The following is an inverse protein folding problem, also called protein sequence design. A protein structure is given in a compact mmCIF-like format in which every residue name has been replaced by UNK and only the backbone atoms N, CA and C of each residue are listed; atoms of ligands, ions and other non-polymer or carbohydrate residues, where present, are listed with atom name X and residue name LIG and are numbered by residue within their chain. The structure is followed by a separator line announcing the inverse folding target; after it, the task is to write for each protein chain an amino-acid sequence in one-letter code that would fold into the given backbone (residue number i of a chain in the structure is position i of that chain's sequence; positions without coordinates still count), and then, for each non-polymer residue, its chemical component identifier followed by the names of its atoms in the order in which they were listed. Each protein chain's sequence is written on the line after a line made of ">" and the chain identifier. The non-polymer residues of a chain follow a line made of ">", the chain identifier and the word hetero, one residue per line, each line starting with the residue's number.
data_IF_962309050607
#
_entry.id   IF_962309050607
#
_cell.length_a   1.000
_cell.length_b   1.000
_cell.length_c   1.000
_cell.angle_alpha   90.00
_cell.angle_beta   90.00
_cell.angle_gamma   90.00
#
_symmetry.space_group_name_H-M   'P 1'
#
loop_
_entity.id
_entity.type
_entity.pdbx_description
1 polymer ?
#
# COMPACT_ATOMS: atom_id res chain seq x y z
N UNK A 1 16.68 -29.01 48.15
CA UNK A 1 15.41 -29.23 46.87
C UNK A 1 15.79 -29.24 45.55
N UNK A 2 14.86 -30.41 44.75
CA UNK A 2 14.60 -30.74 43.39
C UNK A 2 13.92 -29.34 42.76
N UNK A 3 14.52 -28.21 42.46
CA UNK A 3 13.82 -27.33 41.76
C UNK A 3 12.85 -28.37 40.09
N UNK A 4 11.83 -28.25 40.23
CA UNK A 4 11.38 -28.94 39.53
C UNK A 4 11.10 -28.17 38.33
N UNK A 5 11.21 -27.73 37.24
CA UNK A 5 10.77 -27.28 35.94
C UNK A 5 9.84 -27.80 35.41
N UNK A 6 8.03 -26.97 34.99
CA UNK A 6 7.51 -27.36 34.38
C UNK A 6 7.30 -26.69 33.17
N UNK A 7 6.83 -26.67 32.00
CA UNK A 7 6.76 -26.19 30.74
C UNK A 7 5.34 -26.32 30.36
N UNK A 8 4.59 -25.29 30.95
CA UNK A 8 2.94 -25.64 30.24
C UNK A 8 3.18 -25.00 28.60
N UNK A 9 2.62 -25.81 27.83
CA UNK A 9 2.29 -24.58 26.62
C UNK A 9 0.47 -24.54 26.72
N UNK A 10 0.00 -23.41 26.66
CA UNK A 10 -1.45 -23.21 27.21
C UNK A 10 -1.69 -22.07 25.64
N UNK A 11 -2.60 -22.50 25.13
CA UNK A 11 -3.43 -21.48 23.86
C UNK A 11 -4.04 -20.59 24.51
N UNK A 12 -4.07 -19.15 24.52
CA UNK A 12 -5.27 -18.32 24.84
C UNK A 12 -6.04 -17.95 23.59
N UNK A 13 -7.18 -18.30 23.10
CA UNK A 13 -8.15 -17.67 22.29
C UNK A 13 -8.00 -16.06 22.77
N UNK A 14 -7.75 -15.27 22.11
CA UNK A 14 -8.22 -13.82 22.55
C UNK A 14 -9.51 -13.25 21.35
N UNK A 15 -9.82 -13.91 20.69
CA UNK A 15 -11.35 -13.65 19.76
C UNK A 15 -11.85 -13.14 20.77
N UNK A 16 -12.28 -13.73 21.66
CA UNK A 16 -13.51 -13.54 22.12
C UNK A 16 -13.51 -11.92 23.57
N UNK A 17 -11.94 -11.66 23.43
CA UNK A 17 -11.76 -10.19 24.19
C UNK A 17 -12.29 -9.29 23.27
N UNK A 18 -13.32 -8.16 24.03
CA UNK A 18 -13.27 -6.80 23.28
C UNK A 18 -12.12 -5.47 22.79
N UNK A 19 -11.39 -6.48 22.40
CA UNK A 19 -10.09 -5.57 22.22
C UNK A 19 -10.36 -5.13 20.52
N UNK A 20 -10.03 -3.74 20.51
CA UNK A 20 -10.35 -3.26 19.30
C UNK A 20 -8.77 -2.75 18.57
N UNK A 21 -9.01 -2.06 17.41
CA UNK A 21 -7.76 -2.09 16.82
C UNK A 21 -6.53 -1.16 17.52
N UNK A 22 -5.62 -0.92 17.72
CA UNK A 22 -5.27 0.42 18.55
C UNK A 22 -5.42 0.00 20.21
N UNK A 23 -5.51 -0.70 20.52
CA UNK A 23 -5.44 -1.16 21.57
C UNK A 23 -4.24 -2.05 22.77
N UNK A 24 -4.11 -2.05 23.79
CA UNK A 24 -2.82 -2.52 24.51
C UNK A 24 -3.60 -4.03 25.50
N UNK A 25 -3.19 -5.16 25.12
CA UNK A 25 -3.51 -5.97 26.14
C UNK A 25 -3.06 -6.32 27.10
N UNK A 26 -2.76 -5.86 28.32
CA UNK A 26 -2.24 -6.26 29.43
C UNK A 26 -2.49 -7.18 30.51
N UNK A 27 -1.71 -8.74 30.29
CA UNK A 27 -1.86 -9.63 31.56
C UNK A 27 -0.62 -10.34 32.14
N UNK A 28 -1.10 -10.74 33.30
CA UNK A 28 -0.21 -11.28 34.24
C UNK A 28 -0.78 -12.73 34.44
N UNK A 29 0.48 -13.93 34.52
CA UNK A 29 0.53 -14.87 34.89
C UNK A 29 0.55 -15.12 36.73
N UNK A 30 -0.70 -16.04 36.49
CA UNK A 30 -0.36 -16.25 38.26
C UNK A 30 0.03 -17.62 38.60
N UNK A 31 0.96 -17.68 39.62
CA UNK A 31 0.72 -19.10 40.03
C UNK A 31 0.37 -19.25 41.78
N UNK A 32 -0.32 -20.36 41.82
CA UNK A 32 -0.33 -20.47 43.04
C UNK A 32 -0.59 -21.82 43.49
N UNK A 33 -0.02 -22.08 44.60
CA UNK A 33 0.36 -23.40 45.40
C UNK A 33 -0.74 -23.82 46.27
N UNK A 34 -0.43 -25.11 46.60
CA UNK A 34 -1.75 -25.86 46.91
C UNK A 34 -1.35 -26.17 48.33
N UNK A 35 -0.59 -25.28 48.73
CA UNK A 35 -0.65 -25.12 50.71
C UNK A 35 -1.47 -25.11 51.20
N UNK A 36 -2.47 -25.75 51.73
CA UNK A 36 -3.86 -25.89 52.37
C UNK A 36 -3.38 -25.39 53.87
N UNK A 37 -1.86 -26.14 54.60
CA UNK A 37 -1.92 -25.68 55.55
C UNK A 37 -1.46 -24.19 56.73
N UNK A 38 -0.36 -23.52 55.31
CA UNK A 38 -0.17 -22.08 55.67
C UNK A 38 -0.45 -21.38 54.82
N UNK A 39 -1.32 -21.64 54.13
CA UNK A 39 -2.45 -20.48 52.97
C UNK A 39 -1.67 -20.29 51.83
N UNK A 40 -1.95 -20.39 50.78
CA UNK A 40 -1.72 -20.38 49.40
C UNK A 40 -1.09 -19.41 49.25
N UNK A 41 0.43 -20.16 48.57
CA UNK A 41 1.30 -18.60 48.13
C UNK A 41 0.95 -18.49 46.85
N UNK A 42 1.01 -16.99 46.21
CA UNK A 42 0.79 -16.30 45.21
C UNK A 42 2.37 -16.51 44.49
N UNK A 43 2.90 -16.79 43.71
CA UNK A 43 3.80 -15.75 42.62
C UNK A 43 3.04 -15.16 41.17
N UNK A 44 3.68 -13.98 40.88
CA UNK A 44 3.26 -13.37 39.77
C UNK A 44 4.32 -13.04 38.85
N UNK A 45 3.93 -13.16 37.78
CA UNK A 45 4.70 -12.97 36.39
C UNK A 45 5.01 -11.44 36.36
N UNK A 46 5.95 -10.51 35.49
CA UNK A 46 5.54 -9.27 35.09
C UNK A 46 4.88 -8.98 34.01
N UNK A 47 4.32 -8.03 34.18
CA UNK A 47 3.26 -7.58 33.28
C UNK A 47 3.42 -7.70 31.60
N UNK A 48 2.75 -8.89 30.60
CA UNK A 48 2.97 -8.88 29.50
C UNK A 48 2.06 -8.13 28.77
N UNK A 49 2.51 -7.37 28.03
CA UNK A 49 1.82 -5.99 26.71
C UNK A 49 1.49 -6.94 25.02
N UNK A 50 0.51 -7.00 25.08
CA UNK A 50 0.02 -7.51 23.69
C UNK A 50 -0.40 -5.91 22.87
N UNK A 51 0.16 -5.84 21.67
CA UNK A 51 -0.40 -4.38 20.76
C UNK A 51 -0.78 -5.00 19.73
N UNK A 52 -1.99 -4.41 19.77
CA UNK A 52 -2.88 -4.69 18.57
C UNK A 52 -2.49 -3.46 17.69
N UNK A 53 -2.28 -3.17 16.59
CA UNK A 53 -2.03 -2.47 15.62
C UNK A 53 -3.27 -1.70 15.32
N UNK A 54 -2.94 -0.28 15.39
CA UNK A 54 -3.93 0.40 14.63
C UNK A 54 -4.50 0.13 13.67
N UNK A 55 -5.55 0.98 12.84
CA UNK A 55 -5.75 1.22 11.74
C UNK A 55 -4.81 2.23 11.14
N UNK A 56 -4.77 3.32 11.37
CA UNK A 56 -3.45 3.97 10.97
C UNK A 56 -2.21 3.58 10.79
N UNK A 57 -1.16 2.60 11.89
CA UNK A 57 -0.47 2.03 11.35
C UNK A 57 -0.13 0.79 10.80
N UNK A 58 -1.58 0.63 10.07
CA UNK A 58 -1.54 -0.72 9.33
C UNK A 58 -1.73 -0.31 7.89
N UNK A 59 -2.18 1.12 7.61
CA UNK A 59 -1.90 1.69 6.59
C UNK A 59 -0.54 2.14 6.26
N UNK A 60 -0.32 3.04 7.09
CA UNK A 60 1.19 3.37 7.44
C UNK A 60 2.14 2.25 7.23
N UNK A 61 2.17 1.17 6.94
CA UNK A 61 2.84 0.02 6.95
C UNK A 61 2.86 -0.33 5.21
N UNK A 62 1.40 -0.52 4.61
CA UNK A 62 0.96 -0.69 3.54
C UNK A 62 1.97 0.51 2.60
N UNK A 63 1.50 1.29 2.47
CA UNK A 63 2.22 2.95 2.41
C UNK A 63 3.96 2.67 2.23
N UNK A 64 4.31 2.79 3.03
CA UNK A 64 5.34 2.46 2.69
C UNK A 64 6.23 1.17 1.78
N UNK A 65 5.40 0.13 1.79
CA UNK A 65 5.92 -0.59 0.87
C UNK A 65 5.43 -0.40 -0.68
N UNK A 66 3.88 0.50 -0.63
CA UNK A 66 3.80 1.01 -2.23
C UNK A 66 4.55 2.11 -2.58
N UNK A 67 5.37 2.98 -1.90
CA UNK A 67 6.12 4.31 -1.97
C UNK A 67 7.39 3.65 -2.66
N UNK A 68 7.70 2.49 -2.06
CA UNK A 68 8.98 1.93 -2.17
C UNK A 68 8.82 0.94 -3.54
N UNK A 69 8.01 0.78 -3.69
CA UNK A 69 7.73 -0.11 -4.93
C UNK A 69 7.53 0.39 -6.05
N UNK A 70 6.81 1.64 -6.06
CA UNK A 70 6.89 3.18 -7.29
C UNK A 70 8.13 3.70 -7.60
N UNK A 71 8.85 3.79 -6.02
CA UNK A 71 10.71 4.22 -6.90
C UNK A 71 11.26 3.37 -7.09
N UNK A 72 11.07 1.59 -6.99
CA UNK A 72 11.64 0.76 -7.95
C UNK A 72 11.11 1.05 -9.24
N UNK A 73 10.08 1.68 -9.30
CA UNK A 73 9.39 1.32 -10.93
C UNK A 73 9.69 2.89 -11.50
N UNK A 74 10.19 3.87 -10.70
CA UNK A 74 10.62 4.77 -11.23
C UNK A 74 12.46 4.64 -11.66
N UNK A 75 12.89 4.34 -11.00
CA UNK A 75 14.50 3.31 -11.12
C UNK A 75 14.47 2.73 -12.25
N UNK A 76 13.53 1.75 -12.71
CA UNK A 76 13.74 0.84 -13.85
C UNK A 76 13.44 1.68 -15.21
N UNK A 77 12.50 2.62 -14.92
CA UNK A 77 12.02 3.58 -15.98
C UNK A 77 13.19 4.25 -16.37
N UNK A 78 13.99 5.19 -15.51
CA UNK A 78 15.15 5.62 -16.10
C UNK A 78 15.96 4.59 -16.51
N UNK A 79 16.48 3.71 -16.29
CA UNK A 79 17.51 2.88 -16.51
C UNK A 79 17.01 2.01 -18.06
N UNK A 80 15.85 2.02 -17.74
CA UNK A 80 15.35 1.81 -19.32
C UNK A 80 15.36 2.94 -20.49
N UNK A 81 14.91 4.34 -20.26
CA UNK A 81 15.68 5.17 -21.28
C UNK A 81 17.05 5.43 -21.44
N UNK A 82 18.16 5.00 -20.11
CA UNK A 82 19.40 5.28 -20.33
C UNK A 82 19.64 3.94 -21.30
N UNK A 83 18.98 2.71 -21.62
CA UNK A 83 19.78 1.54 -22.22
C UNK A 83 19.47 1.96 -23.53
N UNK A 84 18.44 2.52 -23.84
CA UNK A 84 17.39 2.78 -24.86
C UNK A 84 18.38 3.94 -25.94
N UNK A 85 18.27 4.86 -25.24
CA UNK A 85 19.18 6.39 -25.68
C UNK A 85 20.69 5.77 -26.21
N UNK A 86 21.51 4.85 -25.45
CA UNK A 86 23.15 4.29 -25.63
C UNK A 86 22.68 3.76 -26.63
N UNK A 87 21.92 2.30 -27.07
CA UNK A 87 21.81 1.79 -27.93
C UNK A 87 21.61 2.18 -29.65
N UNK A 88 20.32 2.96 -29.20
CA UNK A 88 19.95 3.91 -30.39
C UNK A 88 21.31 4.85 -30.86
N UNK A 89 22.08 5.38 -29.53
CA UNK A 89 23.15 6.33 -30.31
C UNK A 89 24.51 4.99 -30.77
N UNK A 90 24.25 3.76 -30.01
CA UNK A 90 25.60 2.84 -31.06
C UNK A 90 25.13 2.61 -32.61
N UNK A 91 23.84 2.07 -32.67
CA UNK A 91 23.10 1.75 -34.30
C UNK A 91 23.46 3.03 -35.10
N UNK A 92 23.36 4.43 -34.68
CA UNK A 92 24.06 5.56 -35.37
C UNK A 92 25.75 5.91 -35.63
N UNK A 93 26.27 4.97 -35.01
CA UNK A 93 27.61 5.14 -35.16
C UNK A 93 28.09 4.32 -35.64
N UNK A 94 27.41 2.84 -35.59
CA UNK A 94 27.81 1.33 -36.60
C UNK A 94 27.43 1.77 -37.91
N UNK A 95 26.08 2.55 -38.19
CA UNK A 95 25.80 3.05 -39.72
C UNK A 95 26.52 3.89 -39.98
N UNK A 96 27.98 4.60 -39.50
CA UNK A 96 29.09 5.49 -40.02
C UNK A 96 30.33 5.14 -39.98
N UNK A 97 30.49 3.56 -39.28
CA UNK A 97 32.31 3.39 -39.07
C UNK A 97 31.58 1.49 -39.82
N UNK A 98 32.21 0.80 -40.02
CA UNK A 98 32.09 -0.67 -40.66
C UNK A 98 32.83 -1.45 -39.31
N UNK A 99 33.42 -0.84 -38.35
CA UNK A 99 34.05 -1.20 -37.12
C UNK A 99 33.42 -0.80 -35.99
N UNK A 100 33.17 -1.73 -35.37
CA UNK A 100 32.97 -2.03 -32.81
C UNK A 100 34.44 -1.27 -32.81
N UNK A 101 34.25 -0.25 -31.74
CA UNK A 101 35.89 -0.07 -31.16
C UNK A 101 35.07 -1.05 -29.72
N UNK A 102 36.57 -1.09 -28.62
CA UNK A 102 36.25 -1.26 -27.37
C UNK A 102 35.15 -0.85 -26.79
N UNK A 103 35.30 0.00 -26.55
CA UNK A 103 34.12 1.09 -26.03
C UNK A 103 32.78 0.49 -26.05
N UNK A 104 32.35 0.89 -27.55
CA UNK A 104 31.06 -0.23 -27.79
C UNK A 104 30.70 -1.12 -27.53
N UNK A 105 31.89 -2.26 -26.95
CA UNK A 105 31.68 -3.29 -26.81
C UNK A 105 31.37 -3.39 -25.30
N UNK A 106 31.89 -2.53 -24.64
CA UNK A 106 31.50 -1.95 -22.86
C UNK A 106 30.76 -1.90 -22.79
N UNK A 107 29.84 -0.94 -23.40
CA UNK A 107 28.48 -0.16 -23.41
C UNK A 107 27.68 -1.14 -23.32
N UNK A 108 27.78 -2.42 -24.62
CA UNK A 108 26.44 -3.14 -24.52
C UNK A 108 26.63 -3.97 -23.26
N UNK A 109 27.81 -4.60 -22.80
CA UNK A 109 27.91 -5.43 -21.47
C UNK A 109 27.83 -4.49 -20.16
N UNK A 110 27.71 -3.50 -20.35
CA UNK A 110 27.16 -2.57 -18.91
C UNK A 110 25.65 -2.57 -19.37
N UNK A 111 25.16 -2.03 -20.53
CA UNK A 111 23.50 -3.07 -20.41
C UNK A 111 22.90 -4.02 -20.24
N UNK A 112 23.85 -4.96 -20.44
CA UNK A 112 23.27 -6.24 -19.95
C UNK A 112 23.48 -6.20 -18.56
N UNK A 113 24.23 -6.01 -17.62
CA UNK A 113 24.59 -6.08 -16.42
C UNK A 113 23.20 -5.17 -15.80
N UNK A 114 22.67 -3.77 -16.16
CA UNK A 114 21.38 -2.88 -16.03
C UNK A 114 20.25 -3.62 -15.90
N UNK A 115 20.06 -4.47 -17.16
CA UNK A 115 18.79 -5.20 -17.63
C UNK A 115 18.83 -6.52 -16.42
N UNK A 116 19.70 -7.12 -15.84
CA UNK A 116 20.14 -8.17 -14.77
C UNK A 116 19.44 -7.55 -13.23
N UNK A 117 19.69 -6.61 -13.44
CA UNK A 117 19.40 -5.38 -12.19
C UNK A 117 18.08 -5.06 -12.43
N UNK A 118 17.43 -4.78 -13.30
CA UNK A 118 15.85 -4.26 -13.31
C UNK A 118 15.71 -5.42 -13.07
N UNK A 119 16.06 -6.61 -14.02
CA UNK A 119 14.90 -8.27 -13.66
C UNK A 119 14.85 -8.25 -11.55
N UNK A 120 15.98 -8.55 -11.11
CA UNK A 120 16.08 -8.73 -9.60
C UNK A 120 15.08 -7.15 -9.11
N UNK A 121 15.29 -6.23 -9.49
CA UNK A 121 14.01 -5.15 -9.31
C UNK A 121 12.52 -5.45 -9.47
N UNK A 122 12.32 -6.08 -10.30
CA UNK A 122 11.14 -6.45 -10.66
C UNK A 122 10.67 -7.69 -9.55
N UNK A 123 11.59 -8.60 -9.30
CA UNK A 123 11.12 -9.67 -8.33
C UNK A 123 10.80 -9.32 -6.87
N UNK A 124 11.81 -7.76 -6.83
CA UNK A 124 11.66 -6.85 -5.34
C UNK A 124 9.61 -6.51 -5.66
N UNK A 125 9.44 -6.24 -6.68
CA UNK A 125 7.94 -5.13 -6.93
C UNK A 125 7.37 -6.53 -6.46
N UNK A 126 7.53 -7.56 -6.87
CA UNK A 126 6.70 -9.02 -6.89
C UNK A 126 6.27 -9.40 -5.81
N UNK A 127 7.46 -9.05 -4.93
CA UNK A 127 7.58 -9.42 -3.14
C UNK A 127 7.04 -8.42 -2.10
N UNK A 128 6.90 -7.42 -2.88
CA UNK A 128 6.50 -6.18 -1.92
C UNK A 128 4.46 -6.07 -2.38
N UNK A 129 4.28 -6.22 -3.95
CA UNK A 129 2.86 -6.72 -3.58
C UNK A 129 2.28 -7.66 -3.01
N UNK A 130 3.27 -9.01 -3.02
CA UNK A 130 2.60 -10.21 -2.08
C UNK A 130 2.70 -9.12 -0.79
N UNK A 131 3.59 -8.96 -0.09
CA UNK A 131 3.33 -8.01 1.35
C UNK A 131 2.03 -7.27 1.36
N UNK A 132 1.98 -6.65 0.33
CA UNK A 132 0.72 -5.62 0.48
C UNK A 132 -0.66 -6.95 0.66
N UNK A 133 -0.47 -7.66 -0.34
CA UNK A 133 -2.06 -8.67 -0.44
C UNK A 133 -2.16 -9.27 0.92
N UNK A 134 -0.89 -9.88 1.52
CA UNK A 134 -0.31 -10.13 2.81
C UNK A 134 -1.25 -9.88 4.22
N UNK A 135 -0.88 -8.48 4.08
CA UNK A 135 -1.27 -7.26 5.02
C UNK A 135 -2.39 -6.75 4.79
N UNK A 136 -2.83 -6.87 3.78
CA UNK A 136 -4.14 -6.25 3.52
C UNK A 136 -5.43 -7.43 3.79
N UNK A 137 -5.27 -8.81 3.57
CA UNK A 137 -5.97 -9.90 3.81
C UNK A 137 -6.14 -10.52 5.46
N UNK A 138 -4.82 -10.35 6.03
CA UNK A 138 -4.66 -10.88 7.40
C UNK A 138 -5.28 -9.97 8.18
N UNK A 139 -5.64 -8.31 7.78
CA UNK A 139 -6.72 -7.44 8.63
C UNK A 139 -7.66 -6.79 8.07
N UNK A 140 -7.88 -7.46 7.23
CA UNK A 140 -9.20 -6.78 6.28
C UNK A 140 -9.29 -6.05 6.12
N UNK A 141 -8.46 -5.21 5.67
CA UNK A 141 -8.44 -3.60 4.75
C UNK A 141 -8.80 -3.46 3.79
N UNK A 142 -8.66 -4.93 2.97
CA UNK A 142 -8.96 -4.38 1.40
C UNK A 142 -10.53 -5.13 1.54
N UNK A 143 -11.26 -4.63 0.34
CA UNK A 143 -12.36 -5.86 -0.08
C UNK A 143 -11.63 -6.54 -1.38
N UNK A 144 -12.70 -7.78 -1.75
CA UNK A 144 -11.94 -9.24 -2.46
C UNK A 144 -12.04 -8.34 -3.97
N UNK A 145 -12.35 -7.42 -4.30
CA UNK A 145 -12.22 -6.73 -5.52
C UNK A 145 -10.95 -6.42 -5.40
N UNK A 146 -10.20 -5.31 -4.69
CA UNK A 146 -8.98 -4.97 -4.67
C UNK A 146 -7.84 -5.63 -4.57
N UNK A 147 -8.19 -6.79 -3.92
CA UNK A 147 -7.13 -7.95 -3.50
C UNK A 147 -6.75 -8.67 -4.93
N UNK A 148 -7.69 -9.32 -5.41
CA UNK A 148 -8.03 -9.32 -6.88
C UNK A 148 -6.98 -8.53 -7.90
N UNK A 149 -7.01 -7.38 -8.20
CA UNK A 149 -6.75 -6.58 -8.80
C UNK A 149 -4.93 -6.39 -8.27
N UNK A 150 -4.47 -6.63 -7.29
CA UNK A 150 -3.92 -6.83 -6.58
C UNK A 150 -2.84 -7.96 -7.10
N UNK A 151 -3.41 -9.06 -6.95
CA UNK A 151 -3.11 -10.57 -7.20
C UNK A 151 -2.88 -11.18 -8.80
N UNK A 152 -3.37 -10.15 -10.05
CA UNK A 152 -3.42 -9.71 -11.24
C UNK A 152 -2.34 -8.74 -11.66
N UNK A 153 -1.85 -7.78 -10.69
CA UNK A 153 -0.66 -7.08 -11.34
C UNK A 153 0.62 -7.56 -10.55
N UNK A 154 0.26 -8.73 -9.58
CA UNK A 154 1.50 -10.03 -9.09
C UNK A 154 1.53 -10.54 -10.40
N UNK A 155 0.58 -11.18 -10.75
CA UNK A 155 0.63 -12.30 -11.81
C UNK A 155 1.71 -11.46 -12.74
N UNK A 156 1.08 -10.28 -13.79
CA UNK A 156 1.33 -9.69 -14.81
C UNK A 156 3.13 -9.07 -14.62
N UNK A 157 3.31 -8.26 -13.51
CA UNK A 157 4.89 -8.22 -13.51
C UNK A 157 5.73 -9.57 -13.80
N UNK A 158 4.96 -10.71 -13.41
CA UNK A 158 6.33 -11.94 -13.63
C UNK A 158 6.29 -12.28 -14.98
N UNK A 159 5.28 -11.89 -15.77
CA UNK A 159 5.64 -11.95 -17.28
C UNK A 159 5.53 -10.25 -17.89
N UNK A 160 6.28 -9.50 -17.41
CA UNK A 160 6.62 -8.05 -18.33
C UNK A 160 8.06 -8.43 -18.67
N UNK A 161 8.92 -9.25 -17.72
CA UNK A 161 10.51 -9.52 -18.79
C UNK A 161 10.24 -10.76 -19.37
N UNK A 162 10.32 -10.65 -21.11
CA UNK A 162 9.72 -11.51 -21.78
C UNK A 162 11.00 -12.31 -22.12
N UNK A 163 10.86 -13.86 -22.83
CA UNK A 163 11.73 -14.62 -22.92
C UNK A 163 12.23 -13.67 -24.79
N UNK A 164 11.45 -13.29 -25.28
CA UNK A 164 12.21 -12.59 -26.23
C UNK A 164 13.34 -11.40 -25.80
N UNK A 165 13.08 -10.38 -24.98
CA UNK A 165 14.13 -9.91 -24.62
C UNK A 165 15.57 -10.34 -24.20
N UNK A 166 14.95 -11.36 -23.46
CA UNK A 166 15.96 -12.34 -23.17
C UNK A 166 16.88 -12.67 -24.17
N UNK A 167 16.63 -13.10 -25.28
CA UNK A 167 16.64 -13.88 -26.95
C UNK A 167 17.51 -12.71 -27.18
N UNK A 168 17.03 -11.51 -27.22
CA UNK A 168 17.73 -10.44 -28.00
C UNK A 168 18.39 -9.67 -27.91
N UNK A 169 19.04 -10.02 -26.11
CA UNK A 169 20.23 -9.89 -25.36
C UNK A 169 21.30 -10.84 -25.90
N UNK A 170 20.94 -12.39 -25.77
CA UNK A 170 21.58 -13.35 -26.36
C UNK A 170 22.45 -13.19 -27.45
N UNK A 171 21.32 -13.04 -28.15
CA UNK A 171 21.72 -12.85 -29.78
C UNK A 171 22.93 -11.49 -30.46
N UNK A 172 22.53 -10.14 -29.71
CA UNK A 172 23.13 -9.11 -29.76
C UNK A 172 24.53 -9.89 -28.60
N UNK A 173 24.82 -10.33 -27.82
CA UNK A 173 26.09 -11.19 -27.33
C UNK A 173 27.02 -12.00 -28.36
N UNK A 174 26.49 -13.03 -28.37
CA UNK A 174 27.23 -14.04 -29.80
C UNK A 174 27.32 -12.83 -30.80
N UNK A 175 26.47 -11.82 -30.99
CA UNK A 175 27.02 -11.13 -32.54
C UNK A 175 28.24 -10.38 -32.24
N UNK A 176 28.44 -9.86 -31.27
CA UNK A 176 29.57 -9.09 -31.10
C UNK A 176 31.09 -9.62 -30.49
N UNK A 177 30.42 -11.78 -29.97
CA UNK A 177 31.96 -12.23 -29.30
C UNK A 177 32.23 -12.44 -30.91
N UNK A 178 31.43 -12.77 -32.28
CA UNK A 178 31.53 -13.24 -33.12
C UNK A 178 32.04 -11.94 -34.39
N UNK A 179 32.01 -11.03 -34.00
CA UNK A 179 32.93 -9.83 -34.85
C UNK A 179 32.31 -9.52 -36.03
N UNK A 180 30.63 -10.03 -36.37
CA UNK A 180 29.83 -9.60 -37.25
C UNK A 180 29.18 -8.57 -37.56
N UNK A 181 29.46 -7.66 -37.88
CA UNK A 181 29.29 -6.37 -37.88
C UNK A 181 27.43 -6.73 -38.75
N UNK A 182 27.09 -7.05 -39.28
CA UNK A 182 25.90 -7.28 -40.22
C UNK A 182 25.09 -7.92 -39.39
N UNK A 183 25.32 -8.80 -38.46
CA UNK A 183 24.94 -9.49 -37.08
C UNK A 183 24.92 -8.38 -36.06
N UNK A 184 26.32 -8.20 -35.61
CA UNK A 184 25.03 -7.13 -34.50
C UNK A 184 24.68 -5.62 -34.91
N UNK A 185 24.33 -5.17 -36.18
CA UNK A 185 23.52 -4.18 -36.35
C UNK A 185 21.77 -5.10 -36.59
N UNK A 186 21.69 -5.82 -36.69
CA UNK A 186 20.48 -6.74 -36.93
C UNK A 186 20.12 -7.02 -35.55
N UNK A 187 20.99 -7.58 -34.67
CA UNK A 187 20.53 -8.02 -32.84
C UNK A 187 20.49 -6.85 -32.11
N UNK A 188 21.20 -5.79 -32.77
CA UNK A 188 20.79 -4.13 -32.20
C UNK A 188 19.08 -3.80 -32.06
N UNK A 189 19.13 -3.60 -33.58
CA UNK A 189 17.83 -3.75 -33.86
C UNK A 189 16.29 -4.26 -33.07
N UNK A 190 16.92 -6.03 -33.18
CA UNK A 190 15.78 -6.37 -32.23
C UNK A 190 15.96 -6.25 -30.68
N UNK A 191 17.27 -6.25 -30.54
CA UNK A 191 16.89 -5.70 -28.81
C UNK A 191 15.73 -4.48 -28.72
N UNK A 192 16.77 -3.33 -28.93
CA UNK A 192 15.84 -2.12 -29.47
C UNK A 192 14.33 -2.05 -29.54
N UNK A 193 13.95 -2.96 -29.98
CA UNK A 193 12.50 -3.52 -30.63
C UNK A 193 11.83 -4.07 -29.32
N UNK A 194 13.11 -5.32 -28.89
CA UNK A 194 12.28 -5.56 -27.30
C UNK A 194 12.14 -4.70 -26.41
N UNK A 195 13.39 -3.73 -26.37
CA UNK A 195 13.35 -2.77 -24.90
C UNK A 195 11.84 -1.71 -25.17
N UNK A 196 11.90 -1.40 -26.37
CA UNK A 196 10.75 -0.22 -26.39
C UNK A 196 9.47 -1.18 -26.00
N UNK A 197 9.27 -2.24 -26.35
CA UNK A 197 8.22 -3.16 -26.14
C UNK A 197 7.65 -3.47 -24.15
N UNK A 198 9.35 -3.65 -23.86
CA UNK A 198 8.99 -3.81 -22.23
C UNK A 198 8.92 -2.52 -20.98
N UNK A 199 9.62 -1.18 -22.21
CA UNK A 199 9.14 0.05 -21.83
C UNK A 199 7.47 0.18 -22.05
N UNK A 200 6.98 0.32 -22.79
CA UNK A 200 5.13 0.32 -22.92
C UNK A 200 4.31 -0.80 -22.07
N UNK A 201 5.42 -1.81 -21.73
CA UNK A 201 4.50 -2.70 -20.87
C UNK A 201 4.55 -2.32 -19.31
N UNK A 202 5.72 -1.84 -19.34
CA UNK A 202 6.38 -1.00 -17.48
C UNK A 202 5.12 -0.08 -17.55
N UNK A 203 5.32 0.88 -18.55
CA UNK A 203 4.29 2.11 -18.58
C UNK A 203 2.97 1.94 -18.15
N UNK A 204 2.76 0.67 -19.11
CA UNK A 204 0.97 0.69 -18.62
C UNK A 204 0.68 -0.01 -17.36
N UNK A 205 1.85 -0.79 -17.28
CA UNK A 205 2.12 -1.51 -15.67
C UNK A 205 1.86 -0.54 -14.23
N UNK A 206 2.97 0.39 -14.59
CA UNK A 206 2.71 1.68 -13.63
C UNK A 206 1.71 2.74 -13.52
N UNK A 207 0.87 2.72 -14.97
CA UNK A 207 -0.43 3.36 -14.77
C UNK A 207 -1.49 2.60 -14.13
N UNK A 208 -1.47 1.32 -14.31
CA UNK A 208 -2.40 0.28 -13.38
C UNK A 208 -2.20 0.18 -11.98
N UNK A 209 -1.16 0.14 -11.49
CA UNK A 209 -0.69 -0.06 -10.23
C UNK A 209 -1.03 1.38 -9.48
N UNK A 210 -0.74 2.69 -9.78
CA UNK A 210 -1.22 4.03 -9.56
C UNK A 210 -3.38 4.10 -9.47
N UNK A 211 -3.80 3.95 -10.60
CA UNK A 211 -4.62 3.76 -10.10
C UNK A 211 -5.38 2.48 -9.34
N UNK A 212 -4.54 1.01 -9.03
CA UNK A 212 -4.82 0.43 -7.88
C UNK A 212 -4.98 1.08 -6.70
N UNK A 213 -3.84 2.03 -6.58
CA UNK A 213 -3.44 3.00 -5.20
C UNK A 213 -4.66 3.86 -4.83
N UNK A 214 -5.31 4.53 -6.06
CA UNK A 214 -5.91 5.87 -5.87
C UNK A 214 -7.43 4.81 -5.08
N UNK A 215 -7.75 3.52 -5.71
CA UNK A 215 -8.70 3.07 -5.44
C UNK A 215 -8.10 2.48 -3.80
N UNK A 216 -7.23 2.21 -3.35
CA UNK A 216 -7.08 2.06 -1.93
C UNK A 216 -7.15 2.68 -1.18
N UNK A 217 -6.88 4.23 -1.31
CA UNK A 217 -6.88 5.53 -0.67
C UNK A 217 -8.33 5.57 -0.60
N UNK A 218 -9.34 5.34 -1.31
CA UNK A 218 -10.28 5.66 -1.29
C UNK A 218 -11.18 4.33 -0.40
N UNK A 219 -10.44 3.30 0.12
CA UNK A 219 -10.99 2.06 0.84
C UNK A 219 -10.70 2.48 1.80
N UNK A 220 -9.38 3.16 1.92
CA UNK A 220 -8.53 3.66 3.22
C UNK A 220 -9.57 4.52 4.43
N UNK A 221 -10.05 5.74 3.03
CA UNK A 221 -11.13 7.02 4.01
C UNK A 221 -12.32 6.43 4.11
N UNK A 222 -13.23 5.41 3.80
CA UNK A 222 -13.88 4.26 4.13
C UNK A 222 -14.01 3.61 5.62
N UNK A 223 -12.48 3.09 5.52
CA UNK A 223 -12.24 2.22 6.93
C UNK A 223 -11.87 3.18 8.27
N UNK A 224 -11.40 4.75 7.77
CA UNK A 224 -11.30 5.14 8.64
C UNK A 224 -12.70 6.29 9.34
N UNK A 225 -13.21 6.65 8.16
CA UNK A 225 -14.34 7.17 8.73
C UNK A 225 -15.24 6.03 9.35
N UNK A 226 -15.30 5.11 9.16
CA UNK A 226 -16.41 3.91 9.88
C UNK A 226 -15.80 3.51 11.36
N UNK A 227 -14.61 3.83 11.20
CA UNK A 227 -13.80 3.57 12.88
C UNK A 227 -14.20 4.39 13.55
N UNK A 228 -13.69 5.82 12.40
CA UNK A 228 -14.24 6.92 13.73
C UNK A 228 -15.60 7.29 14.38
N UNK A 229 -16.85 7.07 13.79
CA UNK A 229 -18.41 6.43 14.24
C UNK A 229 -18.11 5.82 14.74
N UNK A 230 -17.59 4.46 15.22
CA UNK A 230 -17.81 3.47 16.19
C UNK A 230 -17.09 3.72 17.64
N UNK A 231 -15.46 4.71 17.52
CA UNK A 231 -15.04 5.85 18.40
C UNK A 231 -16.08 7.02 18.63
N UNK A 232 -16.73 7.47 18.23
CA UNK A 232 -17.71 8.21 18.46
C UNK A 232 -19.00 7.79 19.59
N UNK A 233 -19.16 6.74 18.75
CA UNK A 233 -20.44 5.87 19.41
C UNK A 233 -19.99 5.87 21.10
N UNK A 234 -18.81 5.34 21.23
CA UNK A 234 -18.22 4.77 22.54
C UNK A 234 -17.85 6.24 23.66
N UNK A 235 -17.75 7.20 23.12
CA UNK A 235 -17.41 8.08 23.77
C UNK A 235 -19.09 8.73 24.13
N UNK A 236 -19.97 8.62 23.15
CA UNK A 236 -21.44 8.70 23.80
C UNK A 236 -21.99 7.95 24.90
N UNK A 237 -21.44 6.68 24.94
CA UNK A 237 -21.77 5.66 25.89
C UNK A 237 -20.81 6.20 27.18
N UNK A 238 -19.55 6.26 27.33
CA UNK A 238 -19.04 7.31 28.60
C UNK A 238 -19.48 8.24 28.83
N UNK A 239 -19.80 9.23 28.33
CA UNK A 239 -20.58 10.07 28.55
C UNK A 239 -22.75 10.06 29.48
N UNK A 240 -22.93 8.85 28.76
CA UNK A 240 -24.24 8.63 28.80
C UNK A 240 -23.90 8.00 30.57
N UNK A 241 -22.81 7.13 30.85
CA UNK A 241 -22.88 6.75 31.72
C UNK A 241 -22.23 7.41 32.95
N UNK A 242 -22.00 8.25 32.61
CA UNK A 242 -20.82 9.37 33.69
C UNK A 242 -19.48 9.38 33.73
N UNK A 243 -19.02 8.28 32.84
CA UNK A 243 -17.25 8.08 33.19
C UNK A 243 -16.55 9.26 33.32
N UNK A 244 -15.57 9.31 33.93
CA UNK A 244 -14.11 10.21 34.23
C UNK A 244 -13.93 11.24 33.28
N UNK A 245 -14.41 12.36 33.58
CA UNK A 245 -14.45 13.20 32.59
C UNK A 245 -12.83 13.22 31.45
N UNK A 246 -11.64 13.08 32.89
CA UNK A 246 -10.41 12.82 31.76
C UNK A 246 -10.57 11.75 30.77
N UNK A 247 -10.82 10.90 31.14
CA UNK A 247 -11.06 9.80 29.99
C UNK A 247 -11.90 10.50 28.90
N UNK A 248 -12.82 10.83 28.76
CA UNK A 248 -13.78 11.22 27.92
C UNK A 248 -13.02 12.17 27.04
N UNK A 249 -12.14 13.01 27.90
CA UNK A 249 -11.48 14.22 27.20
C UNK A 249 -10.12 13.28 26.14
N UNK A 250 -9.41 12.70 26.63
CA UNK A 250 -8.45 11.39 26.27
C UNK A 250 -9.26 11.31 25.31
N UNK A 251 -10.35 10.54 25.42
CA UNK A 251 -10.87 9.73 23.76
C UNK A 251 -11.27 10.96 22.87
N UNK A 252 -12.02 11.96 23.33
CA UNK A 252 -12.42 13.28 22.54
C UNK A 252 -10.97 13.85 21.39
N UNK A 253 -9.88 14.25 22.47
CA UNK A 253 -8.47 13.86 21.80
C UNK A 253 -7.87 13.28 20.86
N UNK A 254 -7.97 12.10 21.16
CA UNK A 254 -7.55 11.15 19.61
C UNK A 254 -8.57 11.12 19.14
N UNK A 255 -9.72 11.16 18.90
CA UNK A 255 -10.86 11.16 17.76
C UNK A 255 -10.43 13.04 16.92
N UNK A 256 -10.13 14.02 17.40
CA UNK A 256 -9.69 14.80 16.93
C UNK A 256 -8.57 15.11 15.88
N UNK A 257 -7.83 14.44 16.37
CA UNK A 257 -6.34 14.05 15.72
C UNK A 257 -6.77 13.34 14.67
N UNK A 258 -7.37 11.95 14.93
CA UNK A 258 -7.73 10.95 13.59
C UNK A 258 -8.67 11.92 12.44
N UNK A 259 -9.29 12.85 12.81
CA UNK A 259 -10.45 13.77 11.92
C UNK A 259 -8.93 14.09 11.24
N UNK A 260 -8.16 14.79 11.84
CA UNK A 260 -6.88 15.70 11.20
C UNK A 260 -6.30 14.81 10.00
N UNK A 261 -5.93 13.52 10.81
CA UNK A 261 -5.43 12.65 9.87
C UNK A 261 -6.35 12.55 8.87
N UNK A 262 -7.75 11.91 8.58
CA UNK A 262 -8.40 12.09 7.72
C UNK A 262 -8.35 12.99 6.78
N UNK A 263 -8.25 13.78 7.07
CA UNK A 263 -8.58 15.16 6.52
C UNK A 263 -7.17 15.16 5.48
N UNK A 264 -6.11 15.34 5.94
CA UNK A 264 -5.05 15.12 5.11
C UNK A 264 -4.50 13.66 4.03
N UNK A 265 -5.81 13.19 4.50
CA UNK A 265 -5.39 11.92 3.24
C UNK A 265 -6.53 12.01 2.74
N UNK A 266 -7.61 12.63 2.78
CA UNK A 266 -8.40 13.18 1.73
C UNK A 266 -8.18 13.84 0.55
N UNK A 267 -7.32 15.08 1.28
CA UNK A 267 -6.39 15.61 -0.42
C UNK A 267 -5.69 15.01 -0.94
N UNK A 268 -4.86 14.32 0.01
CA UNK A 268 -3.72 13.54 -0.96
C UNK A 268 -4.28 12.66 -1.75
N UNK A 269 -5.91 11.98 -1.43
CA UNK A 269 -6.19 11.03 -2.91
C UNK A 269 -7.20 11.55 -3.62
N UNK A 270 -7.30 12.77 -2.94
CA UNK A 270 -7.84 14.49 -4.31
C UNK A 270 -6.67 14.50 -5.33
N UNK A 271 -5.80 14.62 -4.58
CA UNK A 271 -4.44 14.74 -5.63
C UNK A 271 -3.74 13.67 -6.69
N UNK A 272 -4.03 12.61 -5.87
CA UNK A 272 -3.89 11.40 -6.75
C UNK A 272 -5.21 11.12 -7.96
N UNK A 273 -5.90 10.71 -7.40
CA UNK A 273 -7.52 10.54 -8.52
C UNK A 273 -7.75 11.84 -9.62
N UNK A 274 -6.89 12.80 -9.34
CA UNK A 274 -7.49 13.62 -9.88
C UNK A 274 -6.28 13.62 -12.00
N UNK A 275 -5.33 12.39 -11.68
CA UNK A 275 -4.53 11.61 -12.80
C UNK A 275 -5.47 10.94 -13.24
N UNK A 276 -6.85 10.43 -12.56
CA UNK A 276 -7.78 9.33 -13.46
C UNK A 276 -9.25 10.17 -13.77
N UNK A 277 -9.43 10.35 -12.95
CA UNK A 277 -10.88 11.51 -12.74
C UNK A 277 -11.00 12.50 -12.26
N UNK A 278 -11.03 13.67 -13.48
CA UNK A 278 -11.14 15.15 -12.56
C UNK A 278 -12.73 15.48 -11.80
N UNK A 279 -13.65 14.43 -12.24
CA UNK A 279 -14.68 14.50 -11.46
C UNK A 279 -14.99 13.93 -10.10
N UNK A 280 -14.51 12.99 -10.15
CA UNK A 280 -13.92 12.09 -8.34
C UNK A 280 -13.06 13.08 -7.90
N UNK A 281 -12.24 13.89 -8.26
CA UNK A 281 -11.05 14.68 -7.73
C UNK A 281 -12.38 15.77 -7.25
N UNK A 282 -13.25 16.27 -7.91
CA UNK A 282 -14.03 17.33 -7.59
C UNK A 282 -14.55 17.57 -6.52
N UNK A 283 -15.22 15.57 -6.28
CA UNK A 283 -16.02 15.09 -5.43
C UNK A 283 -15.35 15.59 -4.19
N UNK A 284 -14.22 15.08 -4.48
CA UNK A 284 -13.59 14.55 -2.94
C UNK A 284 -13.13 16.02 -2.84
N UNK A 285 -12.89 16.87 -3.18
CA UNK A 285 -12.33 18.27 -2.86
C UNK A 285 -13.67 19.16 -2.18
N UNK A 286 -15.04 18.94 -2.89
CA UNK A 286 -16.33 19.76 -2.50
C UNK A 286 -16.46 19.09 -1.03
N UNK A 287 -16.30 17.86 -0.94
CA UNK A 287 -16.50 16.87 0.28
C UNK A 287 -15.25 17.72 1.18
N UNK A 288 -14.12 17.96 1.09
CA UNK A 288 -13.01 18.09 1.85
C UNK A 288 -13.72 20.06 2.58
N UNK A 289 -13.99 20.59 1.49
CA UNK A 289 -14.15 22.21 1.85
C UNK A 289 -15.56 22.51 2.13
N UNK A 290 -16.66 21.34 2.23
CA UNK A 290 -18.15 21.35 2.27
C UNK A 290 -18.17 21.80 4.01
N UNK A 291 -19.27 22.64 4.04
CA UNK A 291 -19.79 22.92 5.35
C UNK A 291 -20.18 21.60 6.27
N UNK A 292 -20.12 20.39 6.22
CA UNK A 292 -20.46 19.79 7.21
C UNK A 292 -18.60 18.91 7.76
N UNK A 293 -18.02 18.92 6.61
CA UNK A 293 -16.37 18.63 7.04
C UNK A 293 -15.92 19.64 8.48
N UNK A 294 -16.21 20.92 7.75
CA UNK A 294 -15.72 22.51 8.71
C UNK A 294 -16.90 22.26 9.96
N UNK A 295 -17.70 21.26 9.90
CA UNK A 295 -18.45 22.02 11.42
C UNK A 295 -17.88 20.46 12.18
N UNK A 296 -17.65 19.80 11.79
CA UNK A 296 -17.29 18.27 11.85
C UNK A 296 -15.91 18.55 13.01
N UNK A 297 -15.37 19.05 12.01
CA UNK A 297 -14.01 19.43 12.65
C UNK A 297 -13.88 20.69 13.89
N UNK A 298 -15.01 21.77 13.93
CA UNK A 298 -15.74 22.59 15.18
C UNK A 298 -15.82 21.84 16.24
N UNK A 299 -16.84 21.03 16.16
CA UNK A 299 -17.88 20.45 16.80
C UNK A 299 -16.86 19.27 18.04
N UNK A 300 -16.27 18.75 17.03
CA UNK A 300 -14.48 17.73 17.51
C UNK A 300 -13.85 18.70 18.65
N UNK A 301 -13.63 19.64 18.33
CA UNK A 301 -12.97 21.11 19.04
C UNK A 301 -13.84 21.80 20.63
N UNK A 302 -15.14 21.46 20.08
CA UNK A 302 -15.90 21.54 21.27
C UNK A 302 -15.73 20.81 22.15
N UNK A 303 -15.91 19.46 22.19
CA UNK A 303 -15.80 18.27 22.79
C UNK A 303 -14.65 18.44 23.70
N UNK A 304 -13.69 18.55 23.17
CA UNK A 304 -12.17 18.75 23.90
C UNK A 304 -12.24 19.92 24.63
N UNK A 305 -12.64 20.43 24.54
CA UNK A 305 -13.07 21.97 26.10
C UNK A 305 -13.71 21.48 26.64
N UNK A 306 -14.77 20.73 26.52
CA UNK A 306 -16.03 20.51 27.29
C UNK A 306 -16.84 19.01 27.16
N UNK A 307 -17.33 18.35 27.96
CA UNK A 307 -18.07 17.15 28.32
C UNK A 307 -19.24 17.71 27.40
N UNK A 308 -19.31 17.42 26.18
CA UNK A 308 -20.85 17.86 25.45
C UNK A 308 -21.31 16.62 24.69
N UNK A 309 -22.50 16.45 25.29
CA UNK A 309 -23.38 15.68 24.58
C UNK A 309 -24.03 15.62 23.35
N UNK A 310 -24.50 17.32 23.43
CA UNK A 310 -25.27 17.20 22.00
C UNK A 310 -24.01 17.47 20.81
N UNK A 311 -23.08 18.16 21.18
CA UNK A 311 -21.90 18.31 20.16
C UNK A 311 -21.24 16.81 19.46
N UNK A 312 -21.10 15.39 21.04
CA UNK A 312 -20.74 14.55 20.54
C UNK A 312 -22.29 13.69 19.94
N UNK A 313 -23.13 13.87 19.68
CA UNK A 313 -24.29 13.04 18.88
C UNK A 313 -23.88 13.80 17.67
N UNK A 314 -24.53 15.53 17.45
CA UNK A 314 -23.73 15.86 15.80
C UNK A 314 -22.93 15.78 15.26
N UNK A 315 -21.05 15.49 16.26
CA UNK A 315 -20.62 14.50 14.94
C UNK A 315 -20.80 13.69 14.75
N UNK A 316 -20.91 12.40 15.85
CA UNK A 316 -21.33 11.20 14.81
C UNK A 316 -22.20 11.24 13.98
N UNK A 317 -23.53 12.28 13.58
CA UNK A 317 -24.25 12.13 12.78
C UNK A 317 -23.39 12.88 11.36
N UNK A 318 -22.39 13.67 11.65
CA UNK A 318 -22.00 14.24 10.54
C UNK A 318 -20.73 13.45 9.78
N UNK A 319 -20.40 12.90 10.99
CA UNK A 319 -19.24 11.37 10.45
C UNK A 319 -20.18 10.55 9.61
N UNK A 320 -21.14 10.30 9.85
CA UNK A 320 -22.33 9.23 8.82
C UNK A 320 -22.50 9.77 7.31
N UNK A 321 -22.57 11.33 7.80
CA UNK A 321 -23.11 11.98 6.32
C UNK A 321 -21.80 11.51 5.14
N UNK A 322 -20.87 12.02 5.75
CA UNK A 322 -19.74 11.98 5.04
C UNK A 322 -19.21 10.59 4.55
N UNK A 323 -19.58 9.72 5.62
CA UNK A 323 -19.18 8.06 5.62
C UNK A 323 -20.10 7.75 3.63
N UNK A 324 -21.52 8.01 4.21
CA UNK A 324 -22.66 7.88 3.18
C UNK A 324 -21.99 8.64 1.54
N UNK A 325 -21.35 9.68 1.39
CA UNK A 325 -20.57 10.78 0.64
C UNK A 325 -19.12 9.96 0.30
N UNK A 326 -18.47 9.45 1.39
CA UNK A 326 -17.78 8.69 0.58
C UNK A 326 -17.72 7.37 -0.20
N UNK A 327 -18.58 6.60 0.42
CA UNK A 327 -19.01 5.73 -0.32
C UNK A 327 -20.08 5.67 -2.01
N UNK A 328 -20.22 6.43 -1.78
CA UNK A 328 -21.03 7.13 -3.10
C UNK A 328 -20.09 7.79 -4.07
N UNK A 329 -19.05 8.37 -3.41
CA UNK A 329 -17.11 8.58 -4.51
C UNK A 329 -16.65 7.53 -4.37
N UNK A 330 -16.16 6.43 -3.95
CA UNK A 330 -15.74 5.33 -4.29
C UNK A 330 -16.39 3.85 -5.04
N UNK A 331 -17.78 4.37 -4.82
CA UNK A 331 -18.50 3.47 -5.81
C UNK A 331 -18.51 3.83 -7.24
N UNK A 332 -18.75 5.38 -7.34
CA UNK A 332 -18.48 6.16 -8.91
C UNK A 332 -16.96 5.33 -8.84
N UNK A 333 -16.08 5.68 -8.30
CA UNK A 333 -14.68 5.84 -9.01
C UNK A 333 -14.17 4.19 -9.50
N UNK A 334 -14.99 3.06 -9.05
CA UNK A 334 -14.94 1.69 -8.84
C UNK A 334 -15.25 1.65 -10.37
N UNK A 335 -16.09 1.70 -10.78
CA UNK A 335 -17.15 1.59 -11.85
C UNK A 335 -16.64 2.56 -13.32
N UNK A 336 -16.02 3.78 -12.92
CA UNK A 336 -15.19 4.22 -14.01
C UNK A 336 -13.66 3.69 -13.94
N UNK A 337 -13.29 3.02 -13.33
CA UNK A 337 -12.03 1.84 -13.33
C UNK A 337 -12.01 0.81 -13.88
N UNK A 338 -13.34 0.26 -13.50
CA UNK A 338 -13.39 -1.03 -13.82
C UNK A 338 -13.50 -1.06 -15.60
N UNK A 339 -13.84 -0.45 -15.72
CA UNK A 339 -13.52 0.13 -17.55
C UNK A 339 -12.61 0.43 -18.05
N UNK A 340 -11.61 1.54 -17.69
CA UNK A 340 -10.38 1.27 -17.77
C UNK A 340 -9.30 0.68 -17.93
N UNK A 341 -9.62 -0.23 -16.64
CA UNK A 341 -8.06 -1.28 -15.54
C UNK A 341 -8.82 -2.47 -17.16
N UNK A 342 -9.97 -3.05 -17.37
CA UNK A 342 -10.37 -3.84 -18.58
C UNK A 342 -9.80 -3.62 -19.53
N UNK A 343 -10.04 -2.12 -20.43
CA UNK A 343 -9.43 -1.84 -21.75
C UNK A 343 -7.47 -2.39 -21.56
N UNK A 344 -6.79 -1.85 -20.16
CA UNK A 344 -5.60 -2.40 -20.50
C UNK A 344 -5.44 -3.46 -20.16
N UNK A 345 -5.71 -4.18 -19.39
CA UNK A 345 -5.00 -5.30 -19.30
C UNK A 345 -5.52 -6.13 -21.02
N UNK A 346 -6.53 -6.07 -21.25
CA UNK A 346 -6.64 -6.41 -23.16
C UNK A 346 -5.15 -5.89 -23.51
N UNK A 347 -4.63 -5.11 -23.71
CA UNK A 347 -4.01 -4.20 -24.21
C UNK A 347 -2.27 -5.02 -23.98
N UNK A 348 -2.19 -5.35 -22.52
CA UNK A 348 -1.00 -6.27 -22.43
C UNK A 348 -1.07 -7.63 -22.56
N UNK A 349 -2.10 -7.92 -22.74
CA UNK A 349 -2.15 -9.64 -23.42
C UNK A 349 -2.23 -9.73 -24.68
N UNK A 350 -2.61 -8.45 -25.29
CA UNK A 350 -2.59 -8.55 -27.01
C UNK A 350 -1.47 -8.12 -27.51
N UNK A 351 -0.42 -7.46 -26.88
CA UNK A 351 1.10 -7.09 -27.33
C UNK A 351 1.90 -8.29 -26.75
#
# INVERSE_FOLDING_TARGET
>A
KNDKKYNLNFNWDINNLPISMGEELHFRIIAIDNNEINGNQISESETIVGKFPSLESLFTEIEEIETNTQDIMEDINSSIEEISEMTNNMRMELLKSDETNWEQEQKIEDSFEEIEKINSQIEEIEKNIEKIIEKATENQLFDNDLVNKFEKFQNLIQEIMSEELFGAMQELQDALKNMDMNKISEALENYNFNMEQFEKQLDQYMEMFEMALAEQKLNELAEQIENMIKKQSDIILDINNKEDEYIINKKTTKQENRFQEFNQILKETTELINKFSGNISNQLSDLSESSINKETEKLMNEQNQSVNKNASNNTKKNLKDIEEIISEINNSFKKELSDKLSKEFIKIIEN
#
